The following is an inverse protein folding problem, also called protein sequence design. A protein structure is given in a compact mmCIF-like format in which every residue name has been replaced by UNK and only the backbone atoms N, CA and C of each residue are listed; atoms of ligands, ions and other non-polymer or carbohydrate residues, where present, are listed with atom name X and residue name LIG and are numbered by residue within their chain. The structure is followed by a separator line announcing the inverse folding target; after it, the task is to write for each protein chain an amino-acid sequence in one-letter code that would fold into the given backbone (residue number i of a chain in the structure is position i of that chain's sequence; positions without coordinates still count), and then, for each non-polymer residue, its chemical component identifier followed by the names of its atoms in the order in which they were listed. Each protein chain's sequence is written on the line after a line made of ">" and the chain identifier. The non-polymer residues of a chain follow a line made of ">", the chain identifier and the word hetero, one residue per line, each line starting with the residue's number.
data_IF_133761256205
#
_entry.id   IF_133761256205
#
_cell.length_a   1.000
_cell.length_b   1.000
_cell.length_c   1.000
_cell.angle_alpha   90.00
_cell.angle_beta   90.00
_cell.angle_gamma   90.00
#
_symmetry.space_group_name_H-M   'P 1'
#
loop_
_entity.id
_entity.type
_entity.pdbx_description
1 polymer ?
#
# COMPACT_ATOMS: atom_id res chain seq x y z
N UNK A 1 -2.70 -17.35 -29.05
CA UNK A 1 -1.48 -16.61 -28.61
C UNK A 1 -1.40 -16.49 -27.11
N UNK A 2 0.16 -16.56 -26.58
CA UNK A 2 -0.01 -16.70 -25.20
C UNK A 2 0.36 -15.62 -24.62
N UNK A 3 -0.40 -15.54 -23.51
CA UNK A 3 -0.39 -13.78 -23.07
C UNK A 3 0.97 -14.46 -21.83
N UNK A 4 2.51 -13.28 -22.12
CA UNK A 4 3.52 -13.30 -21.20
C UNK A 4 2.98 -13.20 -20.04
N UNK A 5 2.41 -13.68 -18.99
CA UNK A 5 2.12 -14.06 -18.01
C UNK A 5 3.55 -13.75 -16.70
N UNK A 6 3.12 -12.39 -16.40
CA UNK A 6 4.00 -12.29 -15.08
C UNK A 6 4.29 -12.67 -14.05
N UNK A 7 5.29 -13.50 -13.48
CA UNK A 7 5.20 -14.34 -12.58
C UNK A 7 5.71 -13.75 -11.58
N UNK A 8 4.19 -13.26 -10.54
CA UNK A 8 4.14 -12.27 -9.62
C UNK A 8 3.65 -13.41 -8.18
N UNK A 9 4.74 -13.00 -7.10
CA UNK A 9 4.35 -13.67 -6.20
C UNK A 9 4.29 -12.68 -4.50
N UNK A 10 2.92 -12.89 -4.12
CA UNK A 10 3.11 -11.54 -2.63
C UNK A 10 3.09 -12.83 -1.59
N UNK A 11 3.77 -12.30 -0.52
CA UNK A 11 3.67 -13.33 0.88
C UNK A 11 4.43 -12.10 1.88
N UNK A 12 4.33 -12.49 2.78
CA UNK A 12 4.93 -11.42 4.14
C UNK A 12 6.49 -11.58 4.00
N UNK A 13 6.66 -10.29 4.36
CA UNK A 13 8.25 -9.89 4.60
C UNK A 13 8.43 -9.23 5.36
N UNK A 14 10.05 -8.99 6.11
CA UNK A 14 10.37 -8.16 6.78
C UNK A 14 10.40 -6.51 6.84
N UNK A 15 10.28 -5.94 8.02
CA UNK A 15 10.44 -4.35 7.85
C UNK A 15 11.80 -3.95 7.31
N UNK A 16 13.18 -4.36 7.10
CA UNK A 16 14.12 -4.59 6.40
C UNK A 16 14.03 -4.26 4.97
N UNK A 17 13.35 -5.86 4.69
CA UNK A 17 12.88 -5.82 2.98
C UNK A 17 12.20 -4.99 2.44
N UNK A 18 11.02 -4.44 3.47
CA UNK A 18 10.26 -3.05 3.05
C UNK A 18 11.01 -2.11 3.27
N UNK A 19 11.77 -1.58 3.73
CA UNK A 19 12.54 -0.46 4.04
C UNK A 19 13.46 -0.34 2.77
N UNK A 20 14.20 -1.62 2.35
CA UNK A 20 14.97 -1.65 1.33
C UNK A 20 14.50 -1.11 -0.02
N UNK A 21 12.98 -1.92 -0.34
CA UNK A 21 12.32 -1.19 -1.56
C UNK A 21 11.97 0.15 -1.28
N UNK A 22 11.43 0.71 -0.37
CA UNK A 22 11.12 2.21 -0.06
C UNK A 22 12.32 3.20 -0.15
N UNK A 23 13.60 2.55 -0.43
CA UNK A 23 14.30 3.72 -0.67
C UNK A 23 14.44 3.43 -1.73
N UNK A 24 13.86 3.11 -2.98
CA UNK A 24 13.98 2.82 -4.65
C UNK A 24 12.58 3.56 -4.69
N UNK A 25 11.83 3.61 -4.59
CA UNK A 25 10.88 4.22 -4.75
C UNK A 25 10.53 5.83 -4.89
N UNK A 26 11.06 6.02 -6.19
CA UNK A 26 11.36 7.80 -6.54
C UNK A 26 10.23 8.69 -5.89
N UNK A 27 9.11 8.56 -5.27
CA UNK A 27 7.98 9.69 -5.15
C UNK A 27 8.35 9.43 -3.53
N UNK A 28 8.91 8.63 -2.67
CA UNK A 28 9.18 8.73 -0.93
C UNK A 28 10.52 9.70 -1.12
N UNK A 29 10.72 11.13 -1.29
CA UNK A 29 11.65 11.97 -1.29
C UNK A 29 12.25 11.82 0.03
N UNK A 30 11.28 11.40 1.21
CA UNK A 30 11.86 12.01 2.47
C UNK A 30 12.42 11.17 3.28
N UNK A 31 13.36 11.19 3.95
CA UNK A 31 14.50 10.41 4.54
C UNK A 31 13.99 9.65 6.21
N UNK A 32 13.01 8.92 5.66
CA UNK A 32 12.65 8.06 6.81
C UNK A 32 13.37 6.97 7.19
N UNK A 33 13.44 6.96 8.84
CA UNK A 33 14.26 5.64 9.42
C UNK A 33 13.96 4.35 9.50
N UNK A 34 13.88 3.13 9.52
CA UNK A 34 13.68 2.08 9.99
C UNK A 34 12.69 2.14 11.06
N UNK A 35 13.26 2.70 12.02
CA UNK A 35 12.71 3.00 13.57
C UNK A 35 11.89 3.64 13.54
N UNK A 36 11.59 5.01 12.59
CA UNK A 36 10.42 5.43 12.35
C UNK A 36 8.98 4.88 11.82
N UNK A 37 9.67 3.56 11.23
CA UNK A 37 8.01 2.79 10.24
C UNK A 37 7.86 1.66 11.83
N UNK A 38 8.85 1.50 12.66
CA UNK A 38 8.70 0.35 13.47
C UNK A 38 7.66 1.25 14.20
N UNK A 39 7.89 2.47 15.04
CA UNK A 39 7.37 3.43 16.11
C UNK A 39 5.84 3.39 15.28
N UNK A 40 5.65 3.10 14.41
CA UNK A 40 4.47 3.66 13.55
C UNK A 40 3.27 2.49 13.78
N UNK A 41 3.76 1.40 13.73
CA UNK A 41 2.96 0.42 14.00
C UNK A 41 3.32 -0.65 15.49
N UNK A 42 3.79 -0.32 16.14
CA UNK A 42 4.12 -0.68 17.40
C UNK A 42 3.12 -0.85 18.23
N UNK A 43 2.64 -2.00 18.79
CA UNK A 43 1.62 -2.21 19.20
C UNK A 43 0.36 -2.58 18.82
N UNK A 44 0.26 -2.64 17.70
CA UNK A 44 -1.25 -2.49 16.82
C UNK A 44 -1.03 -3.63 15.64
N UNK A 45 -2.12 -4.12 15.56
CA UNK A 45 -2.02 -5.48 14.78
C UNK A 45 -1.69 -5.31 12.91
N UNK A 46 -0.92 -5.68 12.28
CA UNK A 46 -0.18 -5.42 11.20
C UNK A 46 0.46 -6.09 10.36
N UNK A 47 0.71 -5.99 9.01
CA UNK A 47 1.18 -6.81 8.25
C UNK A 47 1.49 -6.28 7.29
N UNK A 48 2.80 -7.02 7.56
CA UNK A 48 4.49 -6.25 5.87
C UNK A 48 4.17 -7.70 5.05
N UNK A 49 4.00 -6.96 3.39
CA UNK A 49 3.76 -7.63 2.47
C UNK A 49 4.76 -7.74 1.27
N UNK A 50 4.96 -8.07 0.18
CA UNK A 50 6.28 -7.61 -1.01
C UNK A 50 5.50 -8.60 -2.16
N UNK A 51 5.89 -8.28 -3.01
CA UNK A 51 5.43 -8.93 -4.36
C UNK A 51 6.81 -8.92 -5.00
N UNK A 52 7.12 -10.07 -5.46
CA UNK A 52 8.10 -10.74 -5.80
C UNK A 52 8.36 -10.99 -7.36
N UNK A 53 9.07 -10.53 -8.27
CA UNK A 53 8.97 -10.97 -9.70
C UNK A 53 10.26 -11.90 -9.87
N UNK A 54 9.35 -12.98 -9.93
CA UNK A 54 10.55 -14.39 -9.84
C UNK A 54 10.99 -14.72 -8.32
N UNK A 55 12.24 -14.17 -7.94
CA UNK A 55 12.91 -14.15 -6.86
C UNK A 55 13.52 -12.42 -6.47
N UNK A 56 12.83 -11.94 -7.51
CA UNK A 56 13.35 -9.80 -6.90
C UNK A 56 11.83 -9.58 -6.38
N UNK A 57 12.39 -8.45 -4.71
CA UNK A 57 11.45 -7.73 -4.41
C UNK A 57 11.17 -6.87 -4.85
N UNK A 58 9.86 -6.41 -5.71
CA UNK A 58 9.81 -5.06 -6.32
C UNK A 58 8.70 -4.27 -5.89
N UNK A 59 8.19 -4.71 -4.49
CA UNK A 59 6.83 -3.53 -4.51
C UNK A 59 7.08 -3.97 -2.39
N UNK A 60 5.92 -3.54 -2.18
CA UNK A 60 6.22 -3.68 -0.42
C UNK A 60 4.39 -2.90 -0.35
N UNK A 61 4.30 -3.25 0.64
CA UNK A 61 2.69 -2.75 1.23
C UNK A 61 3.29 -3.56 3.13
N UNK A 62 2.70 -1.88 4.02
CA UNK A 62 2.18 -2.23 5.12
C UNK A 62 1.31 -1.18 5.36
N UNK A 63 0.31 -2.56 6.07
CA UNK A 63 -0.89 -1.97 7.27
C UNK A 63 -0.67 -2.40 8.45
N UNK A 64 -1.73 -1.45 8.63
CA UNK A 64 -1.78 -1.37 10.30
C UNK A 64 -2.99 -0.96 11.07
N UNK A 65 -3.48 -1.50 12.15
CA UNK A 65 -4.73 -1.24 12.70
C UNK A 65 -4.65 0.07 13.02
N UNK A 66 -4.68 1.32 12.77
CA UNK A 66 -4.68 2.60 12.62
C UNK A 66 -5.31 3.41 13.78
N UNK A 67 -6.70 2.91 12.95
CA UNK A 67 -7.97 3.97 13.61
C UNK A 67 -8.75 2.57 15.45
N UNK A 68 -8.09 1.62 15.15
CA UNK A 68 -8.95 0.64 16.49
C UNK A 68 -10.41 1.07 16.82
N UNK A 69 -10.89 0.72 15.70
CA UNK A 69 -12.76 1.11 15.45
C UNK A 69 -13.23 -0.53 15.02
N UNK A 70 -12.29 -1.31 14.77
CA UNK A 70 -12.36 -3.31 14.70
C UNK A 70 -13.56 -3.03 12.79
N UNK A 71 -13.07 -2.05 12.38
CA UNK A 71 -13.47 -2.30 11.19
C UNK A 71 -12.52 -1.89 9.82
N UNK A 72 -11.96 -0.73 10.20
CA UNK A 72 -10.78 -0.59 9.22
C UNK A 72 -9.20 -1.14 9.57
N UNK A 73 -8.86 -1.76 8.43
CA UNK A 73 -7.11 -1.53 7.95
C UNK A 73 -6.48 -0.23 7.54
N UNK A 74 -5.88 -0.03 7.66
CA UNK A 74 -5.01 1.12 6.99
C UNK A 74 -4.01 0.48 5.88
N UNK A 75 -3.91 0.89 4.62
CA UNK A 75 -2.66 0.75 3.97
C UNK A 75 -1.56 2.05 4.30
N UNK A 76 -0.97 1.69 4.89
CA UNK A 76 -0.18 3.50 4.90
C UNK A 76 0.95 3.69 4.49
N UNK A 77 1.44 2.43 3.71
CA UNK A 77 2.63 2.78 3.24
C UNK A 77 2.40 1.39 1.99
N UNK A 78 2.32 1.95 0.48
CA UNK A 78 2.55 1.13 -0.60
C UNK A 78 3.30 1.73 -1.96
N UNK A 79 3.94 0.66 -2.34
CA UNK A 79 5.28 1.44 -3.26
C UNK A 79 5.57 -0.04 -4.00
N UNK A 80 5.80 0.85 -5.30
CA UNK A 80 6.75 -0.43 -6.62
C UNK A 80 7.86 0.31 -6.99
N UNK A 81 9.06 -0.49 -6.92
CA UNK A 81 10.11 0.09 -7.46
C UNK A 81 9.79 0.55 -9.07
N UNK A 82 10.83 1.83 -9.48
CA UNK A 82 9.91 2.41 -10.79
C UNK A 82 10.49 1.67 -11.55
N UNK A 83 11.51 1.12 -11.53
CA UNK A 83 11.82 -0.31 -12.68
C UNK A 83 10.68 -1.71 -13.36
N UNK A 84 9.97 -1.65 -12.33
CA UNK A 84 8.65 -2.87 -12.24
C UNK A 84 7.43 -2.40 -12.26
N UNK A 85 7.03 -1.41 -12.36
CA UNK A 85 5.66 -0.75 -12.53
C UNK A 85 4.86 -1.21 -13.81
N UNK A 86 3.77 -1.22 -13.19
CA UNK A 86 2.35 -1.86 -14.63
C UNK A 86 2.64 -3.19 -14.95
N UNK A 87 3.05 -4.15 -14.12
CA UNK A 87 3.36 -5.31 -14.00
C UNK A 87 2.15 -6.31 -12.99
N UNK A 88 1.21 -5.47 -12.66
CA UNK A 88 0.28 -5.62 -11.43
C UNK A 88 0.37 -6.14 -10.38
N UNK A 89 2.05 -5.50 -10.09
CA UNK A 89 2.32 -5.73 -8.45
C UNK A 89 1.41 -5.47 -7.45
N UNK A 90 1.05 -3.81 -7.67
CA UNK A 90 0.21 -3.17 -6.23
C UNK A 90 -1.40 -4.11 -6.63
N UNK A 91 -1.75 -4.33 -7.62
CA UNK A 91 -3.21 -5.21 -7.48
C UNK A 91 -3.34 -6.28 -6.85
N UNK A 92 -2.26 -7.08 -7.02
CA UNK A 92 -1.93 -8.31 -6.28
C UNK A 92 -1.40 -7.87 -4.89
N UNK A 93 -0.74 -7.26 -4.37
CA UNK A 93 -0.63 -6.81 -3.21
C UNK A 93 -1.50 -6.78 -2.40
N UNK A 94 -2.79 -5.74 -2.82
CA UNK A 94 -4.15 -5.05 -2.16
C UNK A 94 -5.05 -6.08 -2.10
N UNK A 95 -4.93 -7.03 -3.31
CA UNK A 95 -6.11 -8.12 -3.05
C UNK A 95 -5.32 -9.53 -2.02
N UNK A 96 -4.35 -9.12 -1.62
CA UNK A 96 -3.43 -10.25 -0.42
C UNK A 96 -3.60 -9.41 0.98
N UNK A 97 -4.13 -7.82 0.72
CA UNK A 97 -4.17 -7.18 2.28
C UNK A 97 -6.17 -7.54 2.45
N UNK A 98 -6.75 -7.45 0.90
CA UNK A 98 -7.98 -7.76 1.25
C UNK A 98 -8.42 -9.28 2.17
N UNK A 99 -7.46 -10.38 1.56
CA UNK A 99 -7.69 -11.35 2.27
C UNK A 99 -7.43 -11.74 3.38
N UNK A 100 -6.43 -11.00 3.43
CA UNK A 100 -5.89 -10.81 4.85
C UNK A 100 -6.21 -10.42 6.15
N UNK A 101 -7.19 -8.92 5.43
CA UNK A 101 -7.74 -8.10 6.74
C UNK A 101 -9.09 -8.73 6.51
N UNK A 102 -10.04 -10.03 5.60
CA UNK A 102 -11.28 -10.52 5.68
C UNK A 102 -11.05 -11.25 6.78
N UNK A 103 -9.26 -12.46 6.91
CA UNK A 103 -9.31 -13.37 7.82
C UNK A 103 -9.11 -12.68 9.14
N UNK A 104 -8.74 -11.56 9.40
CA UNK A 104 -8.72 -10.50 10.66
C UNK A 104 -9.73 -10.30 10.83
N UNK A 105 -10.61 -10.34 10.31
CA UNK A 105 -12.57 -9.21 11.07
C UNK A 105 -12.60 -8.05 10.76
N UNK A 106 -11.58 -7.58 9.78
CA UNK A 106 -11.34 -6.14 9.05
C UNK A 106 -12.51 -6.33 8.19
N UNK A 107 -13.24 -5.27 7.84
CA UNK A 107 -14.65 -5.03 6.75
C UNK A 107 -14.09 -4.09 5.82
N UNK A 108 -12.89 -3.28 6.48
CA UNK A 108 -12.87 -1.97 5.07
C UNK A 108 -11.19 -1.60 4.88
N UNK A 109 -10.48 -1.83 3.92
CA UNK A 109 -9.05 -1.20 3.59
C UNK A 109 -9.28 0.65 3.35
N UNK A 110 -8.77 1.14 4.38
CA UNK A 110 -8.61 2.53 4.09
C UNK A 110 -7.29 2.70 3.54
N UNK A 111 -6.78 4.29 2.83
CA UNK A 111 -5.70 4.68 2.19
C UNK A 111 -5.75 6.17 1.83
N UNK A 112 -4.50 6.84 2.47
CA UNK A 112 -4.25 7.98 2.13
C UNK A 112 -3.74 8.31 0.85
N UNK A 113 -3.62 9.44 0.17
CA UNK A 113 -2.79 9.49 -1.16
C UNK A 113 -2.84 11.25 -0.78
N UNK A 114 -1.78 11.61 -1.71
CA UNK A 114 -1.47 13.18 -2.19
C UNK A 114 -1.99 13.27 -3.51
N UNK A 115 -2.83 14.49 -3.63
CA UNK A 115 -3.35 15.31 -4.96
C UNK A 115 -2.45 15.12 -6.10
N UNK A 116 -1.43 15.17 -6.10
CA UNK A 116 -0.11 14.80 -7.17
C UNK A 116 0.17 13.60 -7.06
N UNK A 117 -0.02 12.35 -6.62
CA UNK A 117 -0.24 11.27 -6.80
C UNK A 117 -1.40 10.24 -7.93
N UNK A 118 -1.20 11.32 -9.07
CA UNK A 118 -1.95 10.89 -10.25
C UNK A 118 -2.13 8.90 -10.49
N UNK A 119 -0.99 8.45 -10.70
CA UNK A 119 -1.22 7.02 -10.97
C UNK A 119 -1.47 6.36 -10.10
N UNK A 120 -1.64 6.81 -8.38
CA UNK A 120 -2.04 5.71 -6.91
C UNK A 120 -3.62 6.36 -7.43
N UNK A 121 -4.07 7.24 -7.81
CA UNK A 121 -5.18 7.97 -7.57
C UNK A 121 -5.91 6.67 -8.71
N UNK A 122 -5.63 7.15 -9.45
CA UNK A 122 -6.26 6.33 -10.95
C UNK A 122 -6.55 4.91 -10.61
N UNK A 123 -5.52 3.98 -10.25
CA UNK A 123 -5.28 2.49 -9.66
C UNK A 123 -6.14 2.58 -8.33
N UNK A 124 -6.54 3.20 -7.59
CA UNK A 124 -7.85 3.22 -6.29
C UNK A 124 -9.16 3.24 -6.95
N UNK A 125 -9.05 4.61 -7.71
CA UNK A 125 -10.54 5.34 -8.28
C UNK A 125 -10.63 3.49 -9.46
N UNK A 126 -9.78 2.68 -10.11
CA UNK A 126 -10.23 1.73 -10.77
C UNK A 126 -10.36 0.35 -10.26
N UNK A 127 -10.06 0.29 -9.26
CA UNK A 127 -9.82 -0.74 -8.44
C UNK A 127 -11.00 -0.25 -7.24
N UNK A 128 -12.14 0.04 -7.25
CA UNK A 128 -13.19 0.51 -6.63
C UNK A 128 -13.07 0.92 -4.97
N UNK A 129 -12.02 1.76 -4.58
CA UNK A 129 -11.74 2.86 -3.50
C UNK A 129 -12.90 3.84 -3.73
N UNK A 130 -13.75 4.05 -3.12
CA UNK A 130 -14.47 5.27 -2.94
C UNK A 130 -13.62 6.97 -2.02
N UNK A 131 -13.83 7.65 -2.61
CA UNK A 131 -13.08 9.02 -2.23
C UNK A 131 -13.86 9.10 -0.79
N UNK A 132 -13.60 9.34 0.16
CA UNK A 132 -14.16 10.10 1.46
C UNK A 132 -13.72 11.25 1.84
N UNK A 133 -12.57 11.51 2.01
CA UNK A 133 -13.04 13.00 1.97
C UNK A 133 -11.38 13.55 1.62
N UNK A 134 -11.23 14.71 1.36
CA UNK A 134 -10.25 15.40 1.40
C UNK A 134 -9.70 16.38 2.51
N UNK A 135 -8.27 16.41 2.82
CA UNK A 135 -7.44 17.70 3.62
C UNK A 135 -6.85 18.59 2.96
N UNK A 136 -7.48 19.79 2.77
CA UNK A 136 -6.60 20.76 2.22
C UNK A 136 -5.36 21.06 2.69
N UNK A 137 -4.38 21.34 2.13
CA UNK A 137 -3.29 21.95 2.46
C UNK A 137 -3.13 23.64 1.69
N UNK A 138 -1.79 24.12 2.07
CA UNK A 138 -1.27 25.69 1.18
C UNK A 138 -1.06 25.12 0.39
N UNK A 139 -0.27 24.35 -0.31
CA UNK A 139 -0.33 23.67 -1.87
C UNK A 139 -1.45 22.85 -2.06
N UNK A 140 -2.06 23.22 -2.84
CA UNK A 140 -3.21 22.34 -3.37
C UNK A 140 -2.61 20.70 -3.98
N UNK A 141 -1.91 20.72 -4.52
CA UNK A 141 -1.07 19.16 -4.69
C UNK A 141 -1.14 18.32 -3.62
N UNK A 142 -0.54 18.89 -2.67
CA UNK A 142 -0.14 17.89 -1.37
C UNK A 142 -1.48 18.27 -0.92
N UNK A 143 -2.75 18.45 -0.80
CA UNK A 143 -4.23 17.96 -0.35
C UNK A 143 -3.55 16.23 0.02
N UNK A 144 -4.56 16.10 0.70
CA UNK A 144 -4.42 14.47 1.07
C UNK A 144 -5.85 13.89 1.23
N UNK A 145 -5.80 13.33 0.34
CA UNK A 145 -7.38 12.08 0.17
C UNK A 145 -7.67 10.97 0.86
N UNK A 146 -8.74 10.91 1.58
CA UNK A 146 -9.05 9.85 2.06
C UNK A 146 -9.43 8.57 1.01
N UNK A 147 -9.60 7.63 1.12
CA UNK A 147 -10.12 6.79 -0.11
C UNK A 147 -10.42 5.37 0.88
N UNK A 148 -11.54 4.78 0.22
CA UNK A 148 -11.83 3.65 1.35
C UNK A 148 -12.53 2.29 0.84
N UNK A 149 -12.54 1.26 0.70
CA UNK A 149 -12.60 0.08 -0.07
C UNK A 149 -13.31 -0.91 0.73
N UNK A 150 -14.59 -1.51 0.40
CA UNK A 150 -14.97 -2.58 1.29
C UNK A 150 -14.78 -3.73 0.89
N UNK A 151 -14.36 -4.50 2.21
CA UNK A 151 -13.52 -5.77 2.03
C UNK A 151 -14.52 -6.97 1.59
N UNK A 152 -14.00 -7.96 0.52
CA UNK A 152 -14.80 -8.24 0.06
C UNK A 152 -14.66 -10.05 -0.21
#
# INVERSE_FOLDING_TARGET
>A
MEENKVNLEVREITIEEAFEVHTRVLEFNEMSSIDEFINRYTGKKHVIIGAFLEDKLIGYIIAYDKHEDGERIYIWMAGVDNNYRRLGALKKMVEYINTWAKENGYTILAIKTRNNRREMINFLSRNDFNFITVEQRDDVRENRIELEKFVV
#
